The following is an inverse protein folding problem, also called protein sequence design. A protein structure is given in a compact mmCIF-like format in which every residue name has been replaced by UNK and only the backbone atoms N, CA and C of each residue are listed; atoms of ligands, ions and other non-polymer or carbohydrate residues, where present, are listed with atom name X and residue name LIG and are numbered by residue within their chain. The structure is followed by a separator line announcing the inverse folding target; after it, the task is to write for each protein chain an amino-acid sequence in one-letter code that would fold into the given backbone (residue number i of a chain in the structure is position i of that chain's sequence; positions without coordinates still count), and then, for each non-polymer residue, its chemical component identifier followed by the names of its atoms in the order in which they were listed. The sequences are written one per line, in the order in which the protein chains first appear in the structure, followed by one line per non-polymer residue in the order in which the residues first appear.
data_IF_310178675623
#
_entry.id   IF_310178675623
#
_cell.length_a   1.000
_cell.length_b   1.000
_cell.length_c   1.000
_cell.angle_alpha   90.00
_cell.angle_beta   90.00
_cell.angle_gamma   90.00
#
_symmetry.space_group_name_H-M   'P 1'
#
loop_
_entity.id
_entity.type
_entity.pdbx_description
1 polymer ?
#
# COMPACT_ATOMS: atom_id res chain seq x y z
N UNK A 1 14.34 21.82 -6.24
CA UNK A 1 15.14 21.96 -5.36
C UNK A 1 14.56 20.12 -4.25
N UNK A 2 15.40 19.72 -4.39
CA UNK A 2 15.36 18.59 -3.56
C UNK A 2 15.75 18.53 -2.18
N UNK A 3 14.65 17.89 -1.27
CA UNK A 3 14.26 17.50 0.15
C UNK A 3 15.31 16.76 0.78
N UNK A 4 16.36 17.25 0.77
CA UNK A 4 17.19 16.08 1.69
C UNK A 4 16.90 15.17 3.01
N UNK A 5 15.98 14.21 3.03
CA UNK A 5 15.36 13.83 4.08
C UNK A 5 16.43 12.41 4.16
N UNK A 6 16.05 11.68 5.41
CA UNK A 6 16.56 10.72 5.41
C UNK A 6 16.31 9.56 4.32
N UNK A 7 17.15 8.73 3.53
CA UNK A 7 16.98 7.59 2.43
C UNK A 7 16.45 6.41 3.10
N UNK A 8 14.99 6.67 3.34
CA UNK A 8 14.26 5.15 3.03
C UNK A 8 14.39 4.45 1.10
N UNK A 9 14.86 3.23 1.44
CA UNK A 9 14.41 2.18 0.24
C UNK A 9 12.99 1.86 0.47
N UNK A 10 12.10 1.99 -0.22
CA UNK A 10 11.06 0.89 -0.28
C UNK A 10 10.85 -0.31 -0.98
N UNK A 11 11.04 -1.91 -0.26
CA UNK A 11 11.71 -2.84 -0.51
C UNK A 11 10.15 -3.53 -1.57
N UNK A 12 9.06 -3.26 -1.77
CA UNK A 12 7.78 -3.32 -2.69
C UNK A 12 7.89 -2.38 -3.51
N UNK A 13 6.92 -2.73 -4.65
CA UNK A 13 6.04 -1.90 -5.66
C UNK A 13 5.14 -2.73 -5.86
N UNK A 14 3.96 -2.04 -5.73
CA UNK A 14 3.06 -2.90 -6.49
C UNK A 14 2.87 -3.31 -7.89
N UNK A 15 2.70 -4.03 -7.88
CA UNK A 15 2.36 -4.88 -10.05
C UNK A 15 1.02 -4.51 -10.02
N UNK A 16 0.33 -3.61 -10.66
CA UNK A 16 -0.90 -3.75 -11.14
C UNK A 16 -1.66 -4.96 -12.26
N UNK A 17 -2.41 -5.42 -12.68
CA UNK A 17 -2.58 -6.88 -13.04
C UNK A 17 -3.52 -6.53 -14.30
N UNK A 18 -4.07 -5.45 -14.30
CA UNK A 18 -5.00 -4.73 -15.18
C UNK A 18 -4.21 -4.20 -16.27
N UNK A 19 -4.47 -4.22 -17.36
CA UNK A 19 -3.62 -3.16 -18.46
C UNK A 19 -4.58 -2.40 -19.55
N UNK A 20 -4.95 -1.26 -20.24
CA UNK A 20 -3.92 -0.37 -19.57
C UNK A 20 -4.37 0.01 -17.86
N UNK A 21 -3.24 -0.02 -16.90
CA UNK A 21 -3.54 1.03 -16.04
C UNK A 21 -2.98 1.87 -15.53
N UNK A 22 -3.96 3.13 -14.98
CA UNK A 22 -3.41 4.78 -14.81
C UNK A 22 -2.61 4.75 -13.15
N UNK A 23 -1.13 5.05 -13.36
CA UNK A 23 -0.87 4.78 -12.15
C UNK A 23 -0.34 6.43 -11.39
N UNK A 24 -0.65 6.57 -10.14
CA UNK A 24 0.26 7.61 -9.46
C UNK A 24 1.22 7.38 -8.24
N UNK A 25 2.37 7.95 -7.79
CA UNK A 25 2.89 7.94 -6.45
C UNK A 25 3.06 9.10 -5.94
N UNK A 26 3.31 9.03 -4.23
CA UNK A 26 3.37 9.64 -3.52
C UNK A 26 3.87 9.45 -2.21
N UNK A 27 5.19 10.47 -1.83
CA UNK A 27 5.82 9.95 -0.85
C UNK A 27 5.55 11.09 0.43
N UNK A 28 5.72 10.73 1.60
CA UNK A 28 5.74 11.59 3.01
C UNK A 28 6.08 10.52 4.05
N UNK A 29 6.40 11.33 5.34
CA UNK A 29 6.72 10.38 6.63
C UNK A 29 5.61 11.51 7.67
N UNK A 30 5.58 10.53 8.23
CA UNK A 30 5.06 10.55 9.48
C UNK A 30 5.81 10.39 10.88
N UNK A 31 5.93 11.81 11.69
CA UNK A 31 6.94 12.21 13.17
C UNK A 31 5.86 11.63 14.41
N UNK A 32 6.81 11.57 15.28
CA UNK A 32 5.68 11.55 16.77
C UNK A 32 4.83 9.99 16.76
N UNK A 33 4.88 9.07 16.21
CA UNK A 33 4.31 7.72 16.07
C UNK A 33 4.82 6.91 15.72
N UNK A 34 5.05 5.53 16.37
CA UNK A 34 5.63 4.38 16.12
C UNK A 34 5.04 3.67 14.10
N UNK A 35 6.28 2.79 14.35
CA UNK A 35 5.37 2.12 12.49
C UNK A 35 4.52 1.14 13.05
N UNK A 36 4.19 0.23 13.91
CA UNK A 36 2.55 0.08 13.92
C UNK A 36 1.95 0.55 14.15
N UNK A 37 2.08 1.98 15.18
CA UNK A 37 0.93 3.05 15.24
C UNK A 37 0.31 3.61 14.18
N UNK A 38 0.89 3.79 13.27
CA UNK A 38 0.79 4.47 11.74
C UNK A 38 0.09 3.42 11.10
N UNK A 39 0.70 2.32 10.79
CA UNK A 39 0.00 1.17 9.85
C UNK A 39 -1.46 0.45 10.61
N UNK A 40 -1.40 0.01 11.85
CA UNK A 40 -2.74 0.36 12.50
C UNK A 40 -3.99 1.74 12.50
N UNK A 41 -3.52 2.21 12.47
CA UNK A 41 -4.22 3.99 12.26
C UNK A 41 -4.51 3.85 10.91
N UNK A 42 -3.74 3.74 9.77
CA UNK A 42 -4.37 3.76 8.26
C UNK A 42 -5.38 2.37 7.94
N UNK A 43 -5.39 1.25 8.64
CA UNK A 43 -6.10 0.03 8.52
C UNK A 43 -7.05 0.22 9.04
N UNK A 44 -7.11 0.99 10.15
CA UNK A 44 -8.84 1.51 11.05
C UNK A 44 -8.95 2.81 10.11
N UNK A 45 -8.54 3.53 9.51
CA UNK A 45 -8.81 4.56 8.60
C UNK A 45 -8.78 5.01 7.15
N UNK A 46 -9.11 4.05 6.47
CA UNK A 46 -9.21 3.81 5.50
C UNK A 46 -9.44 4.95 4.74
N UNK A 47 -8.84 5.47 3.08
CA UNK A 47 -9.32 6.81 2.27
C UNK A 47 -10.12 6.80 2.04
N UNK A 48 -11.10 7.61 1.77
CA UNK A 48 -12.87 7.61 2.02
C UNK A 48 -13.47 7.43 0.79
N UNK A 49 -14.36 6.06 0.87
CA UNK A 49 -15.04 5.46 0.08
C UNK A 49 -14.33 4.30 -0.34
N UNK A 50 -13.03 3.66 0.29
CA UNK A 50 -12.47 2.37 0.47
C UNK A 50 -12.32 1.77 1.69
N UNK A 51 -12.28 0.51 1.75
CA UNK A 51 -12.04 -0.49 2.38
C UNK A 51 -10.64 -0.61 2.55
N UNK A 52 -10.23 -0.89 3.61
CA UNK A 52 -9.02 -1.80 4.22
C UNK A 52 -8.83 -3.13 3.52
N UNK A 53 -8.02 -3.65 3.11
CA UNK A 53 -7.95 -5.42 2.68
C UNK A 53 -7.17 -5.88 3.57
N UNK A 54 -6.39 -5.35 5.06
CA UNK A 54 -6.07 -5.98 6.30
C UNK A 54 -7.38 -6.42 6.93
N UNK A 55 -7.23 -7.32 7.68
CA UNK A 55 -8.18 -7.88 8.40
C UNK A 55 -7.90 -8.01 9.71
N UNK A 56 -7.01 -7.53 10.04
CA UNK A 56 -6.63 -7.19 12.12
C UNK A 56 -5.67 -6.09 11.92
N UNK A 57 -4.90 -5.46 13.08
CA UNK A 57 -3.95 -5.02 13.35
C UNK A 57 -2.28 -5.57 13.37
N UNK A 58 -1.69 -4.77 13.36
CA UNK A 58 -0.03 -5.38 13.35
C UNK A 58 0.30 -5.51 14.85
N UNK A 59 0.53 -6.41 15.05
CA UNK A 59 1.24 -6.81 16.27
C UNK A 59 2.49 -5.71 16.86
N UNK A 60 2.02 -4.83 18.05
CA UNK A 60 2.94 -3.58 18.38
C UNK A 60 4.36 -4.22 18.73
N UNK A 61 5.01 -5.40 18.58
CA UNK A 61 6.36 -5.66 18.94
C UNK A 61 6.60 -6.92 17.81
N UNK A 62 5.73 -6.45 16.48
CA UNK A 62 5.96 -6.99 14.94
C UNK A 62 7.61 -6.52 14.43
N UNK A 63 8.16 -7.81 13.81
CA UNK A 63 9.60 -7.57 13.62
C UNK A 63 9.56 -7.19 12.40
N UNK A 64 8.27 -6.45 11.29
CA UNK A 64 8.21 -6.27 10.45
C UNK A 64 8.80 -4.76 10.36
N UNK A 65 9.92 -4.53 8.97
CA UNK A 65 10.41 -3.37 9.08
C UNK A 65 10.05 -2.48 7.67
N UNK A 66 8.37 -2.98 7.15
CA UNK A 66 7.41 -2.95 5.97
C UNK A 66 6.65 -3.00 5.88
N UNK A 67 5.36 -2.66 5.75
CA UNK A 67 3.69 -3.09 5.64
C UNK A 67 3.51 -2.73 4.61
N UNK A 68 2.48 -3.45 3.75
CA UNK A 68 1.58 -3.05 2.75
C UNK A 68 0.42 -3.01 2.97
N UNK A 69 -0.40 -2.16 2.93
CA UNK A 69 -1.69 -2.12 3.23
C UNK A 69 -2.25 -1.52 1.77
N UNK A 70 -3.31 -2.33 1.02
CA UNK A 70 -4.50 -1.81 -0.30
C UNK A 70 -5.45 -0.95 0.86
N UNK A 71 -5.63 0.10 0.15
CA UNK A 71 -7.04 0.47 0.28
C UNK A 71 -8.09 0.50 -0.99
N UNK A 72 -9.12 -0.49 -0.88
CA UNK A 72 -9.42 -1.37 -2.23
C UNK A 72 -10.98 -0.31 -2.42
N UNK A 73 -11.71 -0.29 -3.84
CA UNK A 73 -13.25 0.25 -3.40
C UNK A 73 -14.23 -1.00 -3.15
N UNK A 74 -14.08 -2.13 -3.39
CA UNK A 74 -14.56 -3.24 -2.45
C UNK A 74 -13.59 -4.47 -2.38
N UNK A 75 -14.16 -6.27 -1.52
CA UNK A 75 -13.51 -6.65 -1.98
C UNK A 75 -12.99 -7.81 -3.22
N UNK A 76 -12.01 -7.90 -4.00
CA UNK A 76 -11.51 -8.78 -4.86
C UNK A 76 -11.09 -7.68 -5.87
N UNK A 77 -11.47 -6.35 -6.03
CA UNK A 77 -10.89 -5.09 -6.91
C UNK A 77 -9.30 -5.41 -7.08
N UNK A 78 -9.01 -4.81 -7.95
CA UNK A 78 -7.31 -5.02 -8.44
C UNK A 78 -7.09 -3.47 -8.64
N UNK A 79 -7.88 -2.65 -8.45
CA UNK A 79 -7.25 -1.48 -8.57
C UNK A 79 -7.99 -0.86 -7.05
N UNK A 80 -6.98 0.68 -7.07
CA UNK A 80 -6.97 1.08 -5.48
C UNK A 80 -5.66 1.97 -5.17
N UNK A 81 -5.44 1.94 -3.93
CA UNK A 81 -4.06 2.25 -3.49
C UNK A 81 -3.58 1.38 -2.97
N UNK A 82 -2.44 1.41 -3.03
CA UNK A 82 -1.34 0.61 -1.96
C UNK A 82 -0.46 1.37 -1.50
N UNK A 83 -0.52 1.27 -0.09
CA UNK A 83 0.51 2.16 0.85
C UNK A 83 1.55 1.56 2.12
N UNK A 84 2.82 1.76 0.96
CA UNK A 84 3.86 0.64 2.15
C UNK A 84 4.19 2.04 3.01
N UNK A 85 3.94 1.10 4.19
CA UNK A 85 4.76 2.21 5.49
C UNK A 85 5.62 1.34 6.03
N UNK A 86 6.93 2.12 5.89
CA UNK A 86 8.20 1.55 6.42
C UNK A 86 8.71 2.35 7.58
N UNK A 87 9.80 1.56 8.51
CA UNK A 87 10.75 2.43 9.11
C UNK A 87 11.33 3.42 8.69
N UNK A 88 11.82 4.19 9.50
CA UNK A 88 13.13 4.47 9.12
C UNK A 88 14.09 4.64 10.20
N UNK A 89 15.49 4.74 9.99
CA UNK A 89 16.48 4.89 11.33
C UNK A 89 16.92 5.60 11.99
N UNK A 90 16.29 7.12 11.42
CA UNK A 90 15.62 8.09 12.54
C UNK A 90 14.71 8.35 13.94
N UNK A 91 14.00 7.30 13.64
CA UNK A 91 12.83 6.96 13.97
C UNK A 91 11.48 7.10 13.71
N UNK A 92 11.57 7.91 12.17
CA UNK A 92 10.33 8.08 11.39
C UNK A 92 9.76 7.20 10.87
N UNK A 93 8.42 7.84 10.19
CA UNK A 93 7.78 6.66 9.96
C UNK A 93 7.53 6.96 8.19
N UNK A 94 8.07 6.25 7.28
CA UNK A 94 7.89 6.84 5.62
C UNK A 94 6.89 6.15 5.11
N UNK A 95 6.23 7.28 4.46
CA UNK A 95 5.15 5.81 3.69
C UNK A 95 5.01 6.55 2.07
N UNK A 96 4.98 5.45 1.01
CA UNK A 96 5.35 5.62 -0.06
C UNK A 96 3.51 5.08 -0.50
N UNK A 97 2.41 5.69 -1.24
CA UNK A 97 1.64 5.07 -1.72
C UNK A 97 1.54 4.77 -3.28
N UNK A 98 1.31 4.32 -3.37
CA UNK A 98 0.96 3.82 -4.94
C UNK A 98 -0.52 3.79 -5.78
N UNK A 99 -0.91 4.14 -6.16
CA UNK A 99 -2.59 4.46 -6.84
C UNK A 99 -2.20 3.77 -8.17
N UNK A 100 -3.29 2.82 -8.59
CA UNK A 100 -3.67 2.06 -9.23
C UNK A 100 -5.58 2.17 -9.95
N UNK A 101 -5.54 2.94 -10.99
CA UNK A 101 -6.71 3.27 -11.48
C UNK A 101 -7.19 2.01 -12.87
N UNK A 102 -7.83 0.94 -13.02
CA UNK A 102 -8.11 0.45 -14.50
C UNK A 102 -8.64 1.74 -14.99
N UNK A 103 -8.40 1.81 -16.44
CA UNK A 103 -9.04 2.21 -17.80
C UNK A 103 -10.14 1.33 -18.00
N UNK A 104 -10.98 2.27 -18.85
CA UNK A 104 -11.94 1.60 -19.09
C UNK A 104 -12.33 0.72 -20.06
N UNK A 105 -10.71 0.36 -21.15
CA UNK A 105 -10.20 -0.24 -21.88
C UNK A 105 -9.87 -1.69 -21.40
N UNK A 106 -9.37 -1.70 -19.87
CA UNK A 106 -8.18 -2.33 -19.64
C UNK A 106 -8.66 -3.84 -19.34
N UNK A 107 -8.14 -4.62 -19.79
CA UNK A 107 -8.17 -6.27 -19.56
C UNK A 107 -7.16 -6.78 -18.02
N UNK A 108 -8.03 -7.86 -17.51
CA UNK A 108 -6.77 -8.41 -16.48
C UNK A 108 -6.80 -9.94 -17.35
N UNK A 109 -5.58 -9.78 -17.18
CA UNK A 109 -5.19 -11.27 -17.67
C UNK A 109 -6.08 -12.58 -16.65
N UNK A 110 -6.05 -13.98 -17.04
CA UNK A 110 -6.49 -14.48 -16.02
C UNK A 110 -5.44 -15.29 -15.06
N UNK A 111 -5.51 -15.30 -13.81
CA UNK A 111 -4.52 -16.10 -13.02
C UNK A 111 -4.33 -17.26 -13.61
N UNK A 112 -2.77 -17.48 -13.32
CA UNK A 112 -2.45 -18.64 -13.75
C UNK A 112 -3.23 -19.87 -12.14
N UNK A 113 -3.83 -21.08 -13.37
CA UNK A 113 -3.93 -22.11 -12.77
C UNK A 113 -5.98 -21.79 -12.04
N UNK A 114 -6.34 -20.39 -12.71
CA UNK A 114 -7.67 -20.05 -12.47
C UNK A 114 -7.83 -19.74 -11.26
N UNK A 115 -6.93 -19.49 -10.76
CA UNK A 115 -7.00 -18.80 -8.84
C UNK A 115 -7.82 -17.43 -8.95
N UNK A 116 -7.26 -16.79 -7.93
CA UNK A 116 -7.46 -15.08 -7.89
C UNK A 116 -5.98 -14.34 -7.64
N UNK A 117 -6.18 -13.18 -8.35
CA UNK A 117 -4.74 -12.24 -7.91
C UNK A 117 -4.90 -11.68 -7.24
N UNK A 118 -5.34 -11.80 -6.39
CA UNK A 118 -5.75 -11.74 -4.60
C UNK A 118 -5.38 -9.89 -4.73
N UNK A 119 -5.92 -8.62 -4.01
CA UNK A 119 -6.42 -7.48 -3.83
C UNK A 119 -4.90 -7.12 -3.91
N UNK A 120 -4.71 -6.11 -4.22
CA UNK A 120 -3.38 -4.57 -4.12
C UNK A 120 -3.04 -4.78 -2.91
N UNK A 121 -1.97 -4.86 -2.84
CA UNK A 121 -0.93 -4.69 -1.42
C UNK A 121 -1.00 -6.66 -0.58
N UNK A 122 -1.51 -7.37 -1.42
CA UNK A 122 -1.08 -9.25 -1.22
C UNK A 122 -0.62 -9.74 -1.15
N UNK A 123 0.07 -9.30 -2.11
CA UNK A 123 1.06 -9.91 -3.55
C UNK A 123 2.64 -10.02 -2.69
#
# INVERSE_FOLDING_TARGET
MQVKGPTTSFNSSQGWVCEPTITKQRFWTVEGMSFTDVANWMMANPTPGLISNRTGPLDPDSPADEVNIGNVPHRGALEGVVFTVAKVSDGTVAIHAEIGAAATDAVCPTPPGGGSWGEPGMG
#
